data_IF_820006179774
#
_entry.id   IF_820006179774
#
_cell.length_a   1.000
_cell.length_b   1.000
_cell.length_c   1.000
_cell.angle_alpha   90.00
_cell.angle_beta   90.00
_cell.angle_gamma   90.00
#
_symmetry.space_group_name_H-M   'P 1'
#
loop_
_entity.id
_entity.type
_entity.pdbx_description
1 polymer ?
#
# COMPACT_ATOMS: atom_id res chain seq x y z
N UNK A 1 65.66 -11.53 -57.82
CA UNK A 1 64.44 -12.44 -57.35
C UNK A 1 64.92 -13.06 -56.35
N UNK A 2 63.48 -12.96 -54.91
CA UNK A 2 63.75 -13.95 -54.06
C UNK A 2 62.10 -14.40 -53.38
N UNK A 3 62.44 -15.77 -54.08
CA UNK A 3 61.32 -16.57 -53.56
C UNK A 3 60.34 -16.43 -52.29
N UNK A 4 59.23 -15.99 -52.06
CA UNK A 4 58.27 -16.11 -50.98
C UNK A 4 57.85 -17.40 -50.67
N UNK A 5 58.10 -17.85 -49.28
CA UNK A 5 57.48 -19.39 -49.17
C UNK A 5 55.88 -19.23 -48.65
N UNK A 6 55.46 -20.45 -48.84
CA UNK A 6 54.43 -20.85 -48.99
C UNK A 6 53.40 -20.76 -47.53
N UNK A 7 52.40 -20.55 -47.64
CA UNK A 7 51.79 -20.26 -46.31
C UNK A 7 51.30 -22.32 -45.70
N UNK A 8 51.95 -22.59 -44.80
CA UNK A 8 51.83 -23.82 -43.65
C UNK A 8 50.09 -24.53 -43.42
N UNK A 9 49.74 -25.53 -43.95
CA UNK A 9 48.01 -25.46 -44.04
C UNK A 9 48.11 -26.77 -43.12
N UNK A 10 48.39 -26.26 -41.55
CA UNK A 10 47.84 -26.91 -40.51
C UNK A 10 47.43 -26.36 -39.60
N UNK A 11 46.48 -25.63 -39.35
CA UNK A 11 45.38 -25.18 -38.00
C UNK A 11 44.77 -25.82 -37.67
N UNK A 12 45.08 -26.25 -36.13
CA UNK A 12 44.18 -27.37 -35.61
C UNK A 12 42.74 -27.27 -35.23
N UNK A 13 42.49 -28.04 -36.25
CA UNK A 13 41.30 -28.69 -36.03
C UNK A 13 40.55 -28.70 -34.39
N UNK A 14 41.43 -28.89 -33.47
CA UNK A 14 40.84 -29.06 -32.25
C UNK A 14 40.58 -27.49 -31.43
N UNK A 15 41.22 -26.63 -31.93
CA UNK A 15 41.00 -25.32 -31.48
C UNK A 15 39.76 -24.85 -31.24
N UNK A 16 38.89 -24.96 -32.85
CA UNK A 16 37.29 -24.63 -32.69
C UNK A 16 36.14 -25.13 -32.39
N UNK A 17 36.63 -26.30 -32.05
CA UNK A 17 35.44 -27.20 -31.17
C UNK A 17 35.32 -26.87 -29.56
N UNK A 18 36.33 -26.11 -29.09
CA UNK A 18 35.85 -26.23 -27.95
C UNK A 18 35.56 -24.57 -27.38
N UNK A 19 35.86 -23.49 -28.23
CA UNK A 19 35.51 -22.50 -28.13
C UNK A 19 33.20 -22.52 -28.42
N UNK A 20 33.24 -22.88 -29.74
CA UNK A 20 31.86 -23.18 -29.77
C UNK A 20 30.83 -23.97 -28.73
N UNK A 21 31.51 -25.25 -28.25
CA UNK A 21 30.75 -25.83 -26.85
C UNK A 21 30.52 -24.73 -25.40
N UNK A 22 31.50 -24.06 -25.29
CA UNK A 22 31.77 -23.33 -24.31
C UNK A 22 30.85 -21.71 -24.61
N UNK A 23 30.27 -20.96 -25.42
CA UNK A 23 29.59 -19.94 -26.08
C UNK A 23 28.22 -20.51 -25.76
N UNK A 24 28.25 -22.38 -26.50
CA UNK A 24 26.71 -22.64 -26.14
C UNK A 24 26.03 -23.22 -24.93
N UNK A 25 27.03 -23.62 -24.13
CA UNK A 25 26.80 -23.87 -22.60
C UNK A 25 26.38 -22.52 -21.77
N UNK A 26 27.25 -21.54 -22.18
CA UNK A 26 26.74 -20.06 -21.56
C UNK A 26 25.63 -19.65 -22.22
N UNK A 27 24.79 -19.76 -23.48
CA UNK A 27 23.19 -19.54 -23.78
C UNK A 27 22.72 -20.17 -23.20
N UNK A 28 22.85 -21.33 -23.11
CA UNK A 28 21.84 -22.10 -22.23
C UNK A 28 21.40 -22.23 -21.21
N UNK A 29 22.50 -21.76 -20.11
CA UNK A 29 22.32 -21.12 -18.62
C UNK A 29 21.74 -19.38 -18.64
N UNK A 30 21.53 -18.54 -19.81
CA UNK A 30 21.23 -17.46 -19.98
C UNK A 30 19.90 -17.43 -20.37
N UNK A 31 20.00 -18.78 -20.87
CA UNK A 31 18.03 -18.67 -21.16
C UNK A 31 17.35 -19.77 -20.28
N UNK A 32 17.74 -19.97 -18.75
CA UNK A 32 17.16 -20.65 -18.05
C UNK A 32 16.28 -19.64 -17.07
N UNK A 33 17.09 -18.64 -17.01
CA UNK A 33 16.59 -17.60 -16.05
C UNK A 33 15.39 -16.37 -16.34
N UNK A 34 15.22 -16.82 -18.10
CA UNK A 34 13.82 -16.14 -17.97
C UNK A 34 12.66 -16.93 -17.63
N UNK A 35 12.53 -17.41 -15.88
CA UNK A 35 11.70 -17.28 -14.74
C UNK A 35 10.60 -16.82 -14.99
N UNK A 36 9.44 -17.87 -15.53
CA UNK A 36 7.86 -17.46 -15.62
C UNK A 36 7.34 -15.99 -15.03
N UNK A 37 7.60 -14.83 -15.18
CA UNK A 37 6.80 -14.03 -14.02
C UNK A 37 5.36 -14.50 -13.53
N UNK A 38 5.47 -15.08 -12.37
CA UNK A 38 4.28 -15.78 -11.37
C UNK A 38 3.15 -15.13 -12.17
N UNK A 39 2.20 -15.56 -12.81
CA UNK A 39 1.05 -15.34 -13.05
C UNK A 39 -0.14 -15.12 -11.66
N UNK A 40 0.58 -13.92 -11.86
CA UNK A 40 -0.80 -13.10 -9.76
C UNK A 40 -1.07 -12.07 -11.04
N UNK A 41 -2.80 -12.62 -11.40
CA UNK A 41 -3.60 -11.29 -11.82
C UNK A 41 -4.66 -10.88 -10.76
N UNK A 42 -4.12 -9.90 -10.70
CA UNK A 42 -5.30 -8.69 -9.73
C UNK A 42 -6.43 -8.65 -10.65
N UNK A 43 -7.37 -9.08 -9.73
CA UNK A 43 -9.00 -9.41 -10.30
C UNK A 43 -9.68 -8.49 -9.13
N UNK A 44 -10.94 -8.42 -9.94
CA UNK A 44 -12.34 -7.64 -8.77
C UNK A 44 -12.67 -9.54 -8.12
N UNK A 45 -12.84 -8.99 -6.99
CA UNK A 45 -13.55 -10.23 -6.11
C UNK A 45 -14.99 -9.78 -5.59
N UNK A 46 -15.46 -11.00 -5.23
CA UNK A 46 -17.02 -10.08 -4.69
C UNK A 46 -17.53 -10.42 -3.44
N UNK A 47 -18.10 -10.27 -2.71
CA UNK A 47 -18.64 -10.79 -1.35
C UNK A 47 -20.15 -10.27 -1.17
N UNK A 48 -20.56 -11.01 -0.65
CA UNK A 48 -22.01 -10.81 -0.15
C UNK A 48 -21.67 -10.31 1.46
N UNK A 49 -22.49 -9.01 1.47
CA UNK A 49 -22.17 -8.01 3.05
C UNK A 49 -23.25 -7.43 3.24
N UNK A 50 -24.01 -7.78 4.68
CA UNK A 50 -25.52 -7.44 5.17
C UNK A 50 -26.46 -7.50 3.91
N UNK A 51 -26.28 -8.68 3.27
CA UNK A 51 -27.56 -9.00 2.07
C UNK A 51 -26.99 -7.97 1.22
N UNK A 52 -26.05 -6.73 1.03
CA UNK A 52 -25.83 -5.83 -0.89
C UNK A 52 -24.07 -7.01 -0.88
N UNK A 53 -24.37 -6.85 -2.46
CA UNK A 53 -23.14 -7.45 -3.19
C UNK A 53 -21.67 -5.65 -3.35
N UNK A 54 -20.43 -6.26 -2.51
CA UNK A 54 -19.41 -5.52 -2.48
C UNK A 54 -18.47 -6.43 -3.36
N UNK A 55 -17.95 -5.62 -3.86
CA UNK A 55 -16.52 -5.72 -4.49
C UNK A 55 -15.17 -4.76 -4.43
N UNK A 56 -14.16 -5.57 -4.74
CA UNK A 56 -12.78 -4.47 -4.78
C UNK A 56 -12.03 -5.49 -5.96
N UNK A 57 -11.11 -5.05 -6.12
CA UNK A 57 -9.79 -5.02 -6.58
C UNK A 57 -8.87 -5.30 -5.53
N UNK A 58 -7.93 -7.02 -6.39
CA UNK A 58 -7.32 -7.84 -5.31
C UNK A 58 -6.39 -8.24 -5.83
N UNK A 59 -5.18 -8.04 -5.17
CA UNK A 59 -3.61 -8.59 -5.87
C UNK A 59 -3.27 -9.72 -4.76
N UNK A 60 -2.87 -10.70 -5.04
CA UNK A 60 -2.79 -12.00 -4.32
C UNK A 60 -1.47 -12.48 -4.83
N UNK A 61 -0.20 -12.48 -4.25
CA UNK A 61 0.77 -13.21 -4.57
C UNK A 61 0.67 -14.79 -4.14
N UNK A 62 1.44 -15.78 -5.14
CA UNK A 62 1.29 -16.84 -5.19
C UNK A 62 1.99 -17.38 -4.09
N UNK A 63 2.84 -17.13 -3.60
CA UNK A 63 3.24 -17.55 -2.16
C UNK A 63 2.51 -16.91 -0.75
N UNK A 64 1.16 -16.41 -0.94
CA UNK A 64 0.42 -16.24 0.03
C UNK A 64 -0.38 -17.30 0.23
N UNK A 65 -0.36 -18.58 -0.48
CA UNK A 65 -1.14 -20.03 -0.13
C UNK A 65 0.11 -20.86 0.70
N UNK A 66 1.27 -20.26 0.78
CA UNK A 66 2.33 -21.30 2.11
C UNK A 66 3.46 -20.86 2.71
N UNK A 67 3.11 -19.09 2.75
CA UNK A 67 3.68 -18.13 3.24
C UNK A 67 2.86 -17.27 4.12
N UNK A 68 3.53 -16.46 5.41
CA UNK A 68 2.97 -15.81 5.90
C UNK A 68 3.00 -14.01 5.52
N UNK A 69 1.90 -13.56 5.17
CA UNK A 69 1.65 -12.51 3.76
C UNK A 69 1.13 -11.62 4.48
N UNK A 70 1.83 -9.85 4.51
CA UNK A 70 1.19 -8.90 4.96
C UNK A 70 0.02 -8.51 4.02
N UNK A 71 -0.74 -7.73 4.51
CA UNK A 71 -2.32 -7.16 3.66
C UNK A 71 -2.29 -5.77 4.04
N UNK A 72 -2.29 -5.04 2.85
CA UNK A 72 -2.60 -4.02 2.60
C UNK A 72 -3.99 -3.40 2.01
N UNK A 73 -4.39 -2.69 2.68
CA UNK A 73 -6.29 -2.19 2.19
C UNK A 73 -5.77 -0.72 1.54
N UNK A 74 -5.96 -0.04 0.33
CA UNK A 74 -6.25 0.87 -0.12
C UNK A 74 -7.68 1.49 -0.36
N UNK A 75 -8.05 2.62 0.29
CA UNK A 75 -9.42 3.36 0.65
C UNK A 75 -9.59 4.58 -0.69
N UNK A 76 -10.47 4.54 -1.72
CA UNK A 76 -10.37 5.79 -2.63
C UNK A 76 -10.95 7.08 -1.58
N UNK A 77 -10.91 8.08 -2.42
CA UNK A 77 -11.48 9.64 -1.85
C UNK A 77 -12.94 9.54 -1.96
N UNK A 78 -13.56 10.65 -1.70
CA UNK A 78 -14.97 10.55 -2.37
C UNK A 78 -15.11 10.96 -3.71
N UNK A 79 -15.92 10.11 -4.29
CA UNK A 79 -16.34 10.46 -5.67
C UNK A 79 -15.80 9.46 -6.36
N UNK A 80 -14.81 8.53 -6.01
CA UNK A 80 -13.28 7.76 -6.35
C UNK A 80 -13.56 6.27 -6.76
N UNK A 81 -13.01 5.08 -7.37
CA UNK A 81 -13.24 4.30 -7.72
C UNK A 81 -12.37 3.16 -6.94
N UNK A 82 -12.44 1.43 -7.21
CA UNK A 82 -11.11 1.23 -6.99
C UNK A 82 -10.29 0.49 -8.15
N UNK A 83 -10.43 1.38 -9.61
CA UNK A 83 -9.58 0.45 -10.38
C UNK A 83 -8.96 1.92 -10.20
N UNK A 84 -8.89 3.17 -10.43
CA UNK A 84 -8.35 4.26 -10.71
C UNK A 84 -6.96 4.14 -9.28
N UNK A 85 -8.17 3.82 -8.07
CA UNK A 85 -7.25 3.69 -6.76
C UNK A 85 -6.10 2.46 -7.06
N UNK A 86 -6.28 1.73 -7.78
CA UNK A 86 -5.32 0.37 -7.95
C UNK A 86 -4.35 0.55 -8.83
N UNK A 87 -4.79 1.28 -10.47
CA UNK A 87 -4.11 1.81 -11.22
C UNK A 87 -3.12 3.04 -10.62
N UNK A 88 -3.56 3.87 -10.02
CA UNK A 88 -2.90 4.86 -10.13
C UNK A 88 -1.94 4.68 -8.78
N UNK A 89 -1.96 3.95 -8.01
CA UNK A 89 -1.20 3.48 -6.89
C UNK A 89 -0.50 1.78 -7.25
N UNK A 90 0.83 2.32 -7.31
CA UNK A 90 1.65 0.90 -8.00
C UNK A 90 1.66 -0.06 -6.92
N UNK A 91 0.91 -0.52 -5.51
CA UNK A 91 1.52 -0.81 -4.47
C UNK A 91 2.08 -2.69 -4.59
N UNK A 92 1.35 -3.09 -5.91
CA UNK A 92 1.42 -4.72 -6.16
C UNK A 92 3.05 -4.70 -6.56
N UNK A 93 3.27 -3.45 -7.74
CA UNK A 93 4.67 -3.74 -7.98
C UNK A 93 5.64 -3.35 -6.85
N UNK A 94 5.34 -2.26 -6.01
CA UNK A 94 6.32 -2.01 -4.90
C UNK A 94 7.14 -2.78 -3.90
N UNK A 95 5.80 -3.61 -3.84
CA UNK A 95 5.32 -4.71 -3.08
C UNK A 95 4.65 -5.74 -3.56
N UNK A 96 5.42 -6.63 -4.29
CA UNK A 96 4.96 -7.90 -4.93
C UNK A 96 4.97 -8.70 -3.92
N UNK A 97 5.40 -9.15 -2.60
CA UNK A 97 5.18 -10.28 -1.51
C UNK A 97 3.79 -9.39 -0.72
N UNK A 98 2.98 -8.83 -0.79
CA UNK A 98 1.68 -8.09 0.09
C UNK A 98 0.95 -8.48 -0.52
N UNK A 99 -0.13 -9.19 0.11
CA UNK A 99 -1.79 -8.79 -0.67
C UNK A 99 -2.07 -7.43 -0.62
N UNK A 100 -2.01 -6.97 -1.86
CA UNK A 100 -3.00 -5.81 -2.11
C UNK A 100 -4.63 -5.47 -2.08
N UNK A 101 -5.71 -5.34 -1.13
CA UNK A 101 -6.42 -4.60 -1.23
C UNK A 101 -6.82 -3.47 -1.90
N UNK A 102 -7.90 -3.53 -2.66
CA UNK A 102 -8.82 -2.14 -3.37
C UNK A 102 -10.10 -2.06 -3.08
N UNK A 103 -11.04 -1.68 -1.70
CA UNK A 103 -12.32 -2.18 -2.29
C UNK A 103 -12.86 -0.98 -2.60
N UNK A 104 -14.28 -1.69 -3.12
CA UNK A 104 -15.39 -0.40 -3.75
C UNK A 104 -15.88 0.40 -2.56
N UNK A 105 -16.35 1.59 -2.34
CA UNK A 105 -17.33 2.32 -1.66
C UNK A 105 -18.38 2.20 -2.60
N UNK A 106 -19.90 2.13 -1.69
CA UNK A 106 -21.00 2.72 -2.47
C UNK A 106 -21.29 4.09 -2.20
N UNK A 107 -22.36 4.54 -2.78
CA UNK A 107 -23.14 5.47 -2.64
C UNK A 107 -22.97 6.22 -1.10
N UNK A 108 -22.60 7.46 -0.90
CA UNK A 108 -22.22 7.62 0.85
C UNK A 108 -22.62 8.99 0.98
N UNK A 109 -23.29 9.75 2.04
CA UNK A 109 -23.04 10.74 1.96
C UNK A 109 -21.69 11.83 2.58
N UNK A 110 -21.68 12.58 2.35
CA UNK A 110 -19.97 13.39 2.28
C UNK A 110 -20.28 14.72 2.66
N UNK A 111 -19.49 14.61 3.85
CA UNK A 111 -19.21 16.27 5.03
C UNK A 111 -18.88 17.25 4.20
N UNK A 112 -18.06 17.05 3.51
CA UNK A 112 -17.37 18.63 3.07
C UNK A 112 -18.01 18.77 1.94
N UNK A 113 -18.47 17.52 0.77
CA UNK A 113 -19.43 17.63 -0.26
C UNK A 113 -20.10 16.47 -0.58
N UNK A 114 -21.51 16.78 -1.89
CA UNK A 114 -22.25 15.73 -1.85
C UNK A 114 -22.78 15.24 -0.75
N UNK A 115 -23.79 16.02 -0.26
CA UNK A 115 -24.16 15.78 1.27
C UNK A 115 -25.56 14.65 1.23
N UNK A 116 -25.50 14.33 0.03
CA UNK A 116 -27.12 13.51 -0.73
C UNK A 116 -26.25 12.64 -0.96
N UNK A 117 -25.35 12.27 -1.02
CA UNK A 117 -24.36 10.87 -1.27
C UNK A 117 -24.62 9.86 -2.50
N UNK A 118 -24.48 11.41 -3.72
CA UNK A 118 -24.71 10.60 -5.23
C UNK A 118 -23.46 10.07 -5.39
N UNK A 119 -22.26 10.14 -4.82
CA UNK A 119 -20.82 9.50 -4.75
C UNK A 119 -20.35 8.12 -4.21
N UNK A 120 -19.73 7.57 -4.80
CA UNK A 120 -19.19 6.51 -3.96
C UNK A 120 -18.44 7.21 -3.17
N UNK A 121 -18.22 6.55 -1.57
CA UNK A 121 -17.74 7.05 -0.35
C UNK A 121 -17.56 5.91 0.47
N UNK A 122 -17.42 6.14 1.71
CA UNK A 122 -16.72 5.39 2.56
C UNK A 122 -18.20 6.15 4.16
N UNK A 123 -18.51 5.59 5.20
CA UNK A 123 -18.98 5.59 6.32
C UNK A 123 -17.89 6.24 7.44
N UNK A 124 -18.62 7.53 8.26
CA UNK A 124 -17.69 8.66 8.55
C UNK A 124 -17.51 8.76 10.24
N UNK A 125 -18.35 7.69 10.76
CA UNK A 125 -18.72 7.71 12.36
C UNK A 125 -18.98 6.21 12.47
N UNK A 126 -19.33 5.69 13.57
CA UNK A 126 -19.67 4.17 14.11
C UNK A 126 -21.31 4.39 13.86
N UNK A 127 -22.30 3.63 13.58
CA UNK A 127 -23.25 3.30 13.65
C UNK A 127 -23.77 4.21 12.21
N UNK A 128 -23.07 4.73 11.19
CA UNK A 128 -23.10 5.43 9.57
C UNK A 128 -23.28 4.18 9.39
N UNK A 129 -24.32 4.46 7.87
CA UNK A 129 -24.99 3.28 6.69
C UNK A 129 -24.84 1.58 7.73
N UNK A 130 -25.16 1.96 8.85
CA UNK A 130 -25.38 0.34 9.88
C UNK A 130 -23.49 -0.50 9.63
N UNK A 131 -22.84 0.23 9.51
CA UNK A 131 -21.09 0.31 9.67
C UNK A 131 -20.96 -1.06 8.28
N UNK A 132 -21.47 -1.22 7.63
CA UNK A 132 -21.89 -1.57 6.43
C UNK A 132 -20.45 -1.72 5.36
N UNK A 133 -19.12 -0.88 5.75
CA UNK A 133 -17.59 -0.55 5.66
C UNK A 133 -16.64 -1.10 6.48
N UNK A 134 -17.03 -0.69 7.70
CA UNK A 134 -16.56 -1.91 9.05
C UNK A 134 -16.86 -3.31 8.61
N UNK A 135 -18.03 -3.91 8.36
CA UNK A 135 -18.32 -5.35 7.80
C UNK A 135 -17.68 -5.54 6.73
N UNK A 136 -17.73 -5.01 5.86
CA UNK A 136 -17.06 -5.40 4.45
C UNK A 136 -15.15 -5.07 4.57
N UNK A 137 -14.62 -4.58 5.11
CA UNK A 137 -13.44 -4.61 5.71
C UNK A 137 -12.90 -6.15 6.63
N UNK A 138 -13.79 -6.41 7.52
CA UNK A 138 -13.74 -7.50 8.93
C UNK A 138 -14.29 -8.67 7.38
N UNK A 139 -15.07 -9.26 6.92
CA UNK A 139 -15.60 -10.10 5.53
C UNK A 139 -14.58 -10.25 4.68
N UNK A 140 -13.86 -9.44 3.77
CA UNK A 140 -12.73 -9.58 2.98
C UNK A 140 -11.46 -9.85 4.41
N UNK A 141 -11.27 -9.27 5.03
CA UNK A 141 -9.74 -9.96 6.11
C UNK A 141 -10.28 -11.43 6.49
N UNK A 142 -11.58 -11.71 6.74
CA UNK A 142 -11.42 -13.05 7.65
C UNK A 142 -11.43 -14.01 6.22
N UNK A 143 -12.29 -13.20 5.05
CA UNK A 143 -11.99 -14.65 3.36
C UNK A 143 -10.31 -14.60 3.65
N UNK A 144 -9.81 -13.70 3.02
CA UNK A 144 -8.23 -14.34 2.91
C UNK A 144 -7.68 -14.94 4.27
N UNK A 145 -7.69 -14.51 5.49
CA UNK A 145 -7.22 -15.83 6.80
C UNK A 145 -7.63 -16.71 6.36
N UNK A 146 -9.05 -17.51 5.33
CA UNK A 146 -9.50 -18.52 4.84
C UNK A 146 -8.78 -19.02 4.09
N UNK A 147 -8.44 -18.65 2.61
CA UNK A 147 -7.80 -19.09 2.07
C UNK A 147 -6.32 -18.89 1.60
N UNK A 148 -5.71 -17.66 2.56
CA UNK A 148 -3.94 -17.71 2.71
C UNK A 148 -3.42 -17.59 3.38
N UNK A 149 -2.43 -17.87 4.10
CA UNK A 149 -1.41 -18.04 5.19
C UNK A 149 -1.03 -16.23 5.51
N UNK A 150 -2.49 -15.25 6.12
CA UNK A 150 -2.31 -14.01 6.43
C UNK A 150 -1.18 -13.58 7.12
N UNK A 151 -0.01 -12.98 7.66
CA UNK A 151 0.44 -12.58 9.03
C UNK A 151 0.09 -11.23 9.38
N UNK A 152 -0.96 -11.78 10.34
CA UNK A 152 -1.99 -10.92 11.06
C UNK A 152 -1.15 -9.69 11.97
N UNK A 153 -0.03 -9.85 12.20
CA UNK A 153 1.13 -9.15 12.88
C UNK A 153 1.50 -7.43 11.74
N UNK A 154 1.05 -7.96 10.53
CA UNK A 154 1.71 -7.19 9.07
C UNK A 154 0.30 -7.08 8.20
N UNK A 155 -0.86 -6.56 9.02
CA UNK A 155 -2.38 -5.43 8.47
C UNK A 155 -2.47 -4.18 8.62
N UNK A 156 -2.30 -3.48 7.31
CA UNK A 156 -2.17 -2.13 6.81
C UNK A 156 -3.05 -1.46 6.25
N UNK A 157 -3.35 -0.53 6.75
CA UNK A 157 -4.57 0.44 5.99
C UNK A 157 -4.35 1.75 5.54
N UNK A 158 -4.36 1.97 4.15
CA UNK A 158 -4.14 3.73 3.59
C UNK A 158 -5.46 4.37 2.86
N UNK A 159 -5.56 5.27 2.64
CA UNK A 159 -6.63 6.25 1.77
C UNK A 159 -6.59 7.57 1.45
N UNK A 160 -7.18 8.28 0.95
CA UNK A 160 -7.15 9.21 0.15
C UNK A 160 -8.53 10.24 0.69
N UNK A 161 -8.57 11.46 1.26
CA UNK A 161 -9.40 12.16 1.91
C UNK A 161 -10.93 10.99 2.21
N UNK A 162 -11.77 11.13 1.95
CA UNK A 162 -12.91 10.17 2.80
C UNK A 162 -12.68 8.87 3.10
N UNK A 163 -11.63 8.26 2.18
CA UNK A 163 -10.89 7.01 2.58
C UNK A 163 -10.04 7.31 3.49
N UNK A 164 -9.21 8.24 3.93
CA UNK A 164 -8.85 8.69 4.55
C UNK A 164 -9.04 8.63 6.00
N UNK A 165 -10.46 9.36 5.95
CA UNK A 165 -10.97 9.41 7.39
C UNK A 165 -11.40 7.80 7.97
N UNK A 166 -11.79 7.05 7.01
CA UNK A 166 -12.59 5.66 7.14
C UNK A 166 -11.03 4.86 7.87
N UNK A 167 -10.14 5.14 7.29
CA UNK A 167 -8.93 4.57 8.02
C UNK A 167 -8.57 4.90 9.92
N UNK A 168 -9.04 5.75 9.76
CA UNK A 168 -9.09 6.51 10.88
C UNK A 168 -10.32 5.86 11.81
N UNK A 169 -11.25 5.50 11.22
CA UNK A 169 -12.58 5.12 11.92
C UNK A 169 -12.58 3.07 11.93
N UNK A 170 -11.41 2.65 10.98
CA UNK A 170 -11.06 1.40 11.49
C UNK A 170 -9.88 1.52 12.19
N UNK A 171 -8.85 2.53 12.58
CA UNK A 171 -8.29 2.70 13.77
C UNK A 171 -8.80 2.53 14.93
N UNK A 172 -9.92 3.44 14.90
CA UNK A 172 -10.35 3.52 16.32
C UNK A 172 -11.59 2.25 16.85
N UNK A 173 -11.68 1.34 15.59
CA UNK A 173 -12.90 0.51 16.01
C UNK A 173 -12.14 -1.38 15.70
N UNK A 174 -11.26 -1.37 14.89
CA UNK A 174 -10.69 -2.69 14.54
C UNK A 174 -8.92 -2.34 15.28
N UNK A 175 -8.53 -1.35 16.01
CA UNK A 175 -7.09 -1.23 16.27
C UNK A 175 -6.24 -2.42 16.29
N UNK A 176 -6.69 -3.62 16.86
CA UNK A 176 -6.09 -4.97 16.95
C UNK A 176 -6.01 -5.61 15.69
N UNK A 177 -6.43 -5.30 14.94
CA UNK A 177 -6.61 -5.94 13.43
C UNK A 177 -5.30 -5.60 12.87
N UNK A 178 -5.06 -4.30 13.03
CA UNK A 178 -4.03 -3.07 12.17
C UNK A 178 -2.27 -2.91 12.65
N UNK A 179 -1.34 -3.28 12.12
CA UNK A 179 -0.09 -3.04 12.27
C UNK A 179 0.32 -0.95 12.71
N UNK A 180 -0.48 -0.50 11.26
CA UNK A 180 -0.16 0.38 11.21
C UNK A 180 -1.12 1.31 10.29
N UNK A 181 -1.15 2.81 10.28
CA UNK A 181 -1.95 3.23 9.27
C UNK A 181 -1.81 4.39 8.33
N UNK A 182 -1.96 4.86 7.15
CA UNK A 182 -1.87 5.86 6.60
C UNK A 182 -2.50 6.46 5.86
N UNK A 183 -2.70 7.98 6.12
CA UNK A 183 -4.19 8.91 5.96
C UNK A 183 -3.78 10.05 5.22
N UNK A 184 -4.03 10.23 4.00
CA UNK A 184 -3.80 11.20 3.29
C UNK A 184 -4.94 11.80 2.90
N UNK A 185 -4.67 13.30 3.08
CA UNK A 185 -4.89 14.53 2.85
C UNK A 185 -6.87 14.70 4.00
N UNK A 186 -6.69 14.26 5.23
CA UNK A 186 -7.75 14.24 6.01
C UNK A 186 -7.94 14.59 6.94
N UNK A 187 -8.58 15.25 7.99
CA UNK A 187 -8.53 15.65 9.27
C UNK A 187 -9.93 14.69 9.74
N UNK A 188 -9.87 13.96 11.22
CA UNK A 188 -11.07 14.26 12.10
C UNK A 188 -11.20 14.55 13.27
N UNK A 189 -11.07 15.25 13.74
CA UNK A 189 -11.06 15.46 15.69
C UNK A 189 -12.12 15.06 16.36
N UNK A 190 -13.08 14.24 15.84
CA UNK A 190 -14.44 13.63 16.55
C UNK A 190 -13.79 12.24 16.92
N UNK A 191 -12.94 11.71 15.97
CA UNK A 191 -12.42 9.91 16.35
C UNK A 191 -11.41 10.05 17.56
N UNK A 192 -10.22 11.37 17.47
CA UNK A 192 -9.13 11.19 18.48
C UNK A 192 -9.41 10.73 19.94
N UNK A 193 -10.53 10.79 20.61
CA UNK A 193 -10.62 10.26 21.91
C UNK A 193 -10.95 9.05 22.06
N UNK A 194 -11.42 8.32 20.90
CA UNK A 194 -11.18 6.90 20.63
C UNK A 194 -9.58 6.12 20.27
N UNK A 195 -8.89 7.12 19.55
CA UNK A 195 -8.07 6.03 19.39
C UNK A 195 -6.70 6.06 20.60
N UNK A 196 -5.77 4.86 20.33
CA UNK A 196 -4.96 4.05 20.99
C UNK A 196 -3.46 4.29 19.89
N UNK A 197 -2.55 4.57 20.57
CA UNK A 197 -1.30 5.00 20.22
C UNK A 197 -1.14 3.58 19.02
N UNK A 198 -0.73 3.92 18.01
CA UNK A 198 -0.53 3.42 16.85
C UNK A 198 0.13 3.65 15.57
N UNK A 199 1.31 3.05 15.19
CA UNK A 199 2.25 3.66 14.11
C UNK A 199 1.34 4.33 13.33
N UNK A 200 1.74 5.49 12.54
CA UNK A 200 0.81 6.14 11.38
C UNK A 200 1.50 7.08 10.86
N UNK A 201 1.38 7.53 9.00
CA UNK A 201 2.02 7.79 8.75
C UNK A 201 0.63 8.85 8.27
N UNK A 202 1.08 9.97 8.06
CA UNK A 202 -0.19 11.67 7.54
C UNK A 202 0.75 11.87 6.25
N UNK A 203 -0.07 11.84 5.74
CA UNK A 203 0.31 13.10 3.98
C UNK A 203 -0.74 13.98 3.95
N UNK A 204 0.47 14.88 3.91
CA UNK A 204 -0.22 16.47 3.85
C UNK A 204 0.07 17.35 2.59
N UNK A 205 -1.02 17.75 1.59
CA UNK A 205 -0.99 18.95 1.08
C UNK A 205 -0.59 20.08 1.09
N UNK A 206 0.75 21.07 0.69
CA UNK A 206 1.01 22.44 1.50
C UNK A 206 -0.64 22.90 0.54
N UNK A 207 -1.09 23.04 -0.51
CA UNK A 207 -1.76 23.57 -0.99
C UNK A 207 -2.73 23.23 -0.95
N UNK A 208 -3.30 21.81 -0.05
CA UNK A 208 -4.98 21.55 -0.25
C UNK A 208 -5.93 22.55 0.34
N UNK A 209 -6.78 22.63 -0.47
CA UNK A 209 -7.88 24.18 0.02
C UNK A 209 -9.47 23.52 -0.01
N UNK A 210 -9.45 21.83 -0.05
CA UNK A 210 -10.32 21.15 0.45
C UNK A 210 -10.22 20.96 1.97
N UNK A 211 -9.08 19.94 2.20
CA UNK A 211 -8.72 19.57 3.87
C UNK A 211 -7.74 20.64 4.53
N UNK A 212 -7.91 21.75 4.64
CA UNK A 212 -6.85 22.65 5.03
C UNK A 212 -5.69 22.02 5.81
N UNK A 213 -4.39 22.50 5.13
CA UNK A 213 -2.84 21.84 5.95
C UNK A 213 -2.83 22.47 7.61
N UNK A 214 -3.74 23.03 7.64
CA UNK A 214 -4.00 23.65 9.35
C UNK A 214 -4.88 22.65 10.49
N UNK A 215 -5.83 21.82 9.63
CA UNK A 215 -6.22 20.83 9.80
C UNK A 215 -5.69 19.43 10.21
N UNK A 216 -4.89 18.97 9.31
CA UNK A 216 -4.48 18.04 8.78
C UNK A 216 -2.88 18.51 10.22
N UNK A 217 -2.05 19.59 10.35
CA UNK A 217 -1.29 19.67 11.03
C UNK A 217 -2.33 19.71 12.94
N UNK A 218 -3.15 20.19 12.85
CA UNK A 218 -3.76 19.68 13.98
C UNK A 218 -3.38 18.04 14.11
N UNK A 219 -4.15 17.10 13.44
CA UNK A 219 -4.40 15.52 13.88
C UNK A 219 -2.62 15.05 13.66
N UNK A 220 -2.02 15.95 13.12
CA UNK A 220 -0.70 15.74 13.86
C UNK A 220 0.19 16.03 15.39
N UNK A 221 -0.48 16.76 15.37
CA UNK A 221 -0.26 17.77 16.98
C UNK A 221 -0.37 16.27 17.62
N UNK A 222 -1.86 16.04 17.23
CA UNK A 222 -2.67 14.82 18.64
C UNK A 222 -1.94 13.50 18.88
N UNK A 223 -1.79 13.28 17.17
CA UNK A 223 -1.53 11.82 16.60
C UNK A 223 0.60 11.68 17.75
N UNK A 224 0.92 12.92 17.72
CA UNK A 224 2.45 12.82 18.29
C UNK A 224 2.53 13.00 19.87
N UNK A 225 1.25 13.68 20.28
CA UNK A 225 0.80 13.67 21.72
C UNK A 225 0.20 11.83 22.33
N UNK A 226 -0.91 11.56 21.40
CA UNK A 226 -1.38 10.26 21.24
C UNK A 226 0.08 9.02 21.43
N UNK A 227 0.84 8.86 20.70
CA UNK A 227 1.97 8.11 20.30
C UNK A 227 3.04 8.42 21.26
N UNK A 228 2.75 9.30 22.37
CA UNK A 228 3.94 10.04 22.76
C UNK A 228 5.58 10.13 22.05
N UNK A 229 5.32 10.94 21.28
CA UNK A 229 6.54 11.23 19.84
C UNK A 229 7.32 12.23 20.61
N UNK A 230 8.93 11.76 20.24
CA UNK A 230 9.89 12.38 21.05
C UNK A 230 10.04 13.56 19.53
N UNK A 231 11.09 14.63 19.93
CA UNK A 231 11.22 15.75 19.25
C UNK A 231 12.62 16.40 19.94
N UNK A 232 13.36 16.72 18.81
CA UNK A 232 12.94 16.99 16.60
C UNK A 232 12.85 15.54 16.20
N UNK A 233 11.64 15.54 15.32
CA UNK A 233 11.74 14.34 14.66
C UNK A 233 12.87 14.11 13.76
N UNK A 234 13.56 12.85 13.05
CA UNK A 234 14.45 12.73 11.78
C UNK A 234 14.25 12.69 10.72
N UNK A 235 14.89 12.91 9.60
CA UNK A 235 14.11 13.04 8.26
C UNK A 235 14.08 11.63 8.36
N UNK A 236 13.23 11.06 7.13
CA UNK A 236 12.50 9.81 6.95
C UNK A 236 13.03 9.49 5.35
N UNK A 237 12.63 10.73 4.78
CA UNK A 237 12.80 10.77 3.34
C UNK A 237 12.97 12.07 3.03
N UNK A 238 12.69 12.57 1.28
CA UNK A 238 12.79 14.13 1.09
C UNK A 238 11.12 14.73 1.63
N UNK A 239 10.87 15.28 2.27
CA UNK A 239 9.89 16.29 3.00
C UNK A 239 8.88 15.45 3.76
N UNK A 240 9.98 14.02 4.16
CA UNK A 240 9.49 13.10 5.21
C UNK A 240 10.09 13.48 6.31
N UNK A 241 9.33 13.48 7.72
CA UNK A 241 9.92 13.13 9.27
C UNK A 241 9.56 11.86 9.54
N UNK A 242 9.90 11.40 10.33
CA UNK A 242 10.15 10.55 11.71
C UNK A 242 9.87 10.91 13.13
N UNK A 243 9.04 10.68 13.99
CA UNK A 243 9.00 10.85 15.09
C UNK A 243 9.13 9.37 15.78
N UNK A 244 9.97 9.52 16.56
CA UNK A 244 10.13 8.09 17.44
C UNK A 244 9.35 8.09 18.66
N UNK A 245 8.86 7.00 19.17
CA UNK A 245 7.64 6.89 19.95
C UNK A 245 8.11 5.90 20.84
N UNK A 246 7.98 6.79 22.13
CA UNK A 246 8.57 5.85 23.28
C UNK A 246 7.06 4.74 23.77
N UNK A 247 5.85 4.38 23.29
CA UNK A 247 5.17 3.87 23.11
C UNK A 247 5.08 2.71 22.24
N UNK A 248 6.20 2.48 21.33
CA UNK A 248 6.17 1.46 20.26
C UNK A 248 5.39 1.82 19.03
N UNK A 249 5.20 3.63 19.14
CA UNK A 249 3.84 3.90 17.82
C UNK A 249 4.73 4.97 16.88
N UNK A 250 5.77 4.66 16.37
CA UNK A 250 6.39 5.79 15.34
C UNK A 250 5.57 6.75 14.46
N UNK A 251 5.93 7.88 14.27
CA UNK A 251 4.88 8.62 13.51
C UNK A 251 5.44 9.13 12.38
N UNK A 252 4.94 8.80 10.81
CA UNK A 252 5.85 9.79 9.89
C UNK A 252 4.78 10.49 9.24
N UNK A 253 5.58 12.16 9.27
CA UNK A 253 5.01 13.41 8.62
C UNK A 253 5.03 13.37 7.19
N UNK A 254 4.65 13.44 5.98
CA UNK A 254 5.31 13.90 4.55
C UNK A 254 4.16 15.24 4.33
N UNK A 255 5.24 15.97 3.75
CA UNK A 255 4.72 17.39 3.29
C UNK A 255 4.31 17.53 2.35
N UNK A 256 3.82 17.46 1.19
CA UNK A 256 4.35 17.57 -0.76
C UNK A 256 3.69 19.13 -0.47
N UNK A 257 4.25 19.34 -1.83
CA UNK A 257 3.67 20.49 -2.55
C UNK A 257 2.44 20.37 -3.27
N UNK A 258 1.87 19.89 -3.11
CA UNK A 258 0.56 19.55 -3.98
C UNK A 258 -0.65 19.77 -3.05
N UNK A 259 -1.74 19.62 -4.05
CA UNK A 259 -3.18 19.96 -3.25
C UNK A 259 -3.77 18.84 -2.91
N UNK A 260 -5.18 18.73 -2.45
CA UNK A 260 -5.93 17.96 -2.41
C UNK A 260 -6.17 16.35 -3.32
N UNK A 261 -4.67 15.45 -3.10
CA UNK A 261 -4.06 14.33 -3.87
C UNK A 261 -3.44 13.71 -2.58
N UNK A 262 -3.62 12.32 -3.14
CA UNK A 262 -2.85 11.19 -2.54
C UNK A 262 -1.58 10.95 -3.73
N UNK A 263 -0.15 11.73 -3.84
CA UNK A 263 0.37 11.80 -4.72
C UNK A 263 1.17 10.26 -4.72
N UNK A 264 1.37 10.03 -5.89
CA UNK A 264 2.06 8.60 -6.70
C UNK A 264 3.80 8.11 -5.86
N UNK A 265 4.23 9.52 -5.29
CA UNK A 265 5.68 9.81 -4.13
C UNK A 265 5.24 9.53 -3.25
N UNK A 266 3.99 9.31 -2.87
CA UNK A 266 3.82 8.88 -1.15
C UNK A 266 3.98 7.18 -1.25
N UNK A 267 3.69 6.56 -2.20
CA UNK A 267 3.57 5.10 -2.25
C UNK A 267 4.60 3.88 -1.87
N UNK A 268 6.08 4.28 -2.18
CA UNK A 268 6.79 4.24 -1.84
C UNK A 268 7.31 4.44 -0.23
N UNK A 269 7.16 5.68 0.18
CA UNK A 269 7.05 5.83 1.39
C UNK A 269 6.09 5.08 2.75
N UNK A 270 5.24 5.14 2.35
CA UNK A 270 3.92 4.45 2.66
C UNK A 270 4.55 2.79 2.82
N UNK A 271 4.68 2.08 1.55
CA UNK A 271 5.05 0.83 1.71
C UNK A 271 6.36 1.04 2.78
N UNK A 272 7.68 2.01 2.51
CA UNK A 272 8.51 1.63 3.24
C UNK A 272 8.20 1.80 4.88
N UNK A 273 7.50 2.56 5.15
CA UNK A 273 6.89 3.19 6.33
C UNK A 273 6.37 1.95 6.63
N UNK A 274 5.56 1.20 6.16
CA UNK A 274 4.75 -0.43 6.56
C UNK A 274 6.15 -2.03 6.44
N UNK A 275 6.75 -1.75 5.48
CA UNK A 275 7.74 -2.76 6.03
C UNK A 275 8.67 -2.81 6.82
N UNK A 276 8.64 -1.43 7.98
CA UNK A 276 9.58 -1.39 8.92
C UNK A 276 8.93 -1.42 10.35
N UNK A 277 7.26 -1.82 10.20
CA UNK A 277 6.60 -2.16 11.23
C UNK A 277 5.60 -3.18 11.38
N UNK A 278 5.69 -3.73 12.23
CA UNK A 278 5.00 -5.16 12.50
C UNK A 278 4.26 -5.10 14.51
N UNK A 279 2.94 -5.67 14.19
CA UNK A 279 2.15 -5.69 15.37
C UNK A 279 3.38 -6.73 16.59
N UNK A 280 3.28 -6.19 17.87
CA UNK A 280 3.74 -7.74 18.22
C UNK A 280 2.25 -8.48 19.21
#
# INVERSE_FOLDING_TARGET
MKEMPKPNKYLNSRFIARFTMVGLIFCLIISQHMLAQPNTTAGVRRWKVNGTMREAMIYVPLSAKTKPTPVTFLFHGHGGNMQDMFHDHTFEKLWPEAIIVVPQGLMTPGTLVDREGNRSGWQQSLGDQQDRDLHFFDTILGSLEKECVVDKSRIYVTGHSNGAKFVYLLWANRADALAAVAASAAADTQLLAQLKPKPVMQIIGRGDRLVKPAWQLRMVRSFRQLNQCSSPGQPFANLATMYSSAVGSPMVVYVHPGGHVYPATADALVISFFKGIKKE
#
